data_IF_496876148061
#
_entry.id   IF_496876148061
#
_cell.length_a   1.000
_cell.length_b   1.000
_cell.length_c   1.000
_cell.angle_alpha   90.00
_cell.angle_beta   90.00
_cell.angle_gamma   90.00
#
_symmetry.space_group_name_H-M   'P 1'
#
loop_
_entity.id
_entity.type
_entity.pdbx_description
1 polymer ?
#
# COMPACT_ATOMS: atom_id res chain seq x y z
N UNK A 1 -38.79 16.50 4.11
CA UNK A 1 -37.11 16.29 4.70
C UNK A 1 -36.18 15.27 4.07
N UNK A 2 -35.55 15.43 2.80
CA UNK A 2 -34.60 14.81 2.56
C UNK A 2 -33.70 14.22 3.36
N UNK A 3 -33.51 13.13 3.59
CA UNK A 3 -32.49 12.38 4.33
C UNK A 3 -30.91 12.50 3.68
N UNK A 4 -30.52 13.69 3.79
CA UNK A 4 -29.22 13.28 3.12
C UNK A 4 -28.20 12.73 4.64
N UNK A 5 -27.85 11.72 3.60
CA UNK A 5 -27.32 10.49 3.89
C UNK A 5 -25.59 11.47 4.49
N UNK A 6 -25.57 11.38 5.82
CA UNK A 6 -24.34 12.20 6.41
C UNK A 6 -23.33 11.50 6.07
N UNK A 7 -22.64 12.06 5.30
CA UNK A 7 -21.29 11.59 4.54
C UNK A 7 -20.54 10.69 5.56
N UNK A 8 -20.05 9.55 5.45
CA UNK A 8 -19.66 8.80 6.33
C UNK A 8 -18.12 9.59 7.00
N UNK A 9 -17.55 9.93 7.92
CA UNK A 9 -16.40 10.46 8.41
C UNK A 9 -15.39 9.65 7.72
N UNK A 10 -14.37 10.61 7.77
CA UNK A 10 -12.90 10.44 7.33
C UNK A 10 -12.93 8.98 8.16
N UNK A 11 -12.83 9.18 9.20
CA UNK A 11 -12.55 7.63 10.36
C UNK A 11 -13.00 6.75 10.24
N UNK A 12 -14.50 6.63 10.18
CA UNK A 12 -15.25 5.56 10.01
C UNK A 12 -14.97 4.98 8.13
N UNK A 13 -14.65 5.64 7.22
CA UNK A 13 -14.20 5.48 5.90
C UNK A 13 -12.85 4.72 5.77
N UNK A 14 -11.86 5.24 6.63
CA UNK A 14 -10.55 4.92 7.01
C UNK A 14 -10.47 3.15 7.57
N UNK A 15 -10.98 3.47 8.67
CA UNK A 15 -11.32 1.84 9.39
C UNK A 15 -12.17 0.61 8.24
N UNK A 16 -12.52 1.18 7.63
CA UNK A 16 -13.89 0.59 6.87
C UNK A 16 -12.78 -0.22 5.74
N UNK A 17 -12.06 1.04 5.05
CA UNK A 17 -10.83 0.42 4.20
C UNK A 17 -9.75 -0.71 4.67
N UNK A 18 -8.81 -0.04 6.23
CA UNK A 18 -8.31 -1.17 6.00
C UNK A 18 -9.32 -2.69 6.73
N UNK A 19 -10.40 -2.87 7.20
CA UNK A 19 -10.86 -4.18 6.95
C UNK A 19 -11.05 -4.98 5.54
N UNK A 20 -11.61 -3.72 4.64
CA UNK A 20 -11.24 -4.20 3.08
C UNK A 20 -10.06 -4.62 2.86
N UNK A 21 -8.85 -4.26 3.06
CA UNK A 21 -7.50 -4.57 2.38
C UNK A 21 -7.16 -6.02 3.58
N UNK A 22 -7.41 -5.82 4.84
CA UNK A 22 -6.96 -6.95 5.39
C UNK A 22 -8.20 -8.56 5.04
N UNK A 23 -9.41 -8.14 4.64
CA UNK A 23 -9.93 -9.56 4.14
C UNK A 23 -9.66 -9.82 2.63
N UNK A 24 -9.05 -8.79 1.72
CA UNK A 24 -8.89 -9.16 0.34
C UNK A 24 -6.77 -9.99 0.78
N UNK A 25 -6.64 -9.57 1.55
CA UNK A 25 -4.92 -10.24 1.89
C UNK A 25 -5.31 -11.55 2.69
N UNK A 26 -6.60 -11.87 3.44
CA UNK A 26 -6.82 -13.15 4.05
C UNK A 26 -7.43 -13.98 2.45
N UNK A 27 -7.66 -13.31 1.38
CA UNK A 27 -8.05 -14.30 0.27
C UNK A 27 -6.72 -14.52 -0.69
N UNK A 28 -5.61 -13.95 0.29
CA UNK A 28 -4.57 -14.10 -0.77
C UNK A 28 -4.90 -13.10 -2.16
N UNK A 29 -5.81 -11.43 -2.40
CA UNK A 29 -5.73 -11.23 -3.44
C UNK A 29 -4.64 -9.91 -3.12
N UNK A 30 -4.02 -9.88 -3.38
CA UNK A 30 -3.13 -8.22 -3.68
C UNK A 30 -3.57 -7.39 -4.71
N UNK A 31 -4.22 -7.60 -5.55
CA UNK A 31 -4.63 -6.90 -6.26
C UNK A 31 -6.23 -6.36 -5.97
N UNK A 32 -6.64 -6.52 -5.18
CA UNK A 32 -8.19 -6.43 -4.37
C UNK A 32 -7.80 -5.26 -3.25
N UNK A 33 -6.39 -5.68 -2.64
CA UNK A 33 -5.91 -4.97 -1.53
C UNK A 33 -5.48 -3.92 -2.02
N UNK A 34 -4.64 -3.94 -3.30
CA UNK A 34 -4.01 -2.66 -3.57
C UNK A 34 -5.31 -1.59 -3.94
N UNK A 35 -5.98 -2.10 -4.55
CA UNK A 35 -7.15 -1.22 -4.95
C UNK A 35 -7.81 -0.59 -3.47
N UNK A 36 -8.36 -1.68 -2.87
CA UNK A 36 -8.72 -0.79 -1.63
C UNK A 36 -7.58 0.22 -0.64
N UNK A 37 -6.50 0.11 -1.07
CA UNK A 37 -5.04 0.88 -0.62
C UNK A 37 -5.46 1.78 -1.36
N UNK A 38 -5.37 2.05 -2.36
CA UNK A 38 -5.42 3.24 -3.37
C UNK A 38 -6.36 4.08 -2.86
N UNK A 39 -7.97 3.61 -2.49
CA UNK A 39 -8.74 4.30 -2.02
C UNK A 39 -8.35 5.06 -0.56
N UNK A 40 -7.87 4.14 0.36
CA UNK A 40 -7.08 5.15 1.00
C UNK A 40 -6.41 5.99 1.19
N UNK A 41 -5.50 6.06 -0.11
CA UNK A 41 -4.80 6.59 -0.46
C UNK A 41 -4.91 8.22 -0.63
N UNK A 42 -5.85 8.27 -1.42
CA UNK A 42 -6.64 9.11 -2.17
C UNK A 42 -7.39 9.85 -1.17
N UNK A 43 -8.30 9.16 0.15
CA UNK A 43 -9.15 9.46 1.15
C UNK A 43 -7.78 10.55 1.82
N UNK A 44 -6.50 9.81 1.83
CA UNK A 44 -5.64 10.54 2.81
C UNK A 44 -5.64 11.72 2.13
N UNK A 45 -4.71 11.99 0.86
CA UNK A 45 -4.69 13.19 -0.09
C UNK A 45 -5.60 14.19 0.06
N UNK A 46 -6.91 13.60 -0.04
CA UNK A 46 -8.13 15.03 0.53
C UNK A 46 -8.05 15.09 1.48
N UNK A 47 -7.72 14.44 2.95
CA UNK A 47 -8.28 14.99 3.90
C UNK A 47 -7.04 14.89 5.24
N UNK A 48 -5.67 15.22 4.39
CA UNK A 48 -4.49 15.27 5.27
C UNK A 48 -4.47 15.48 7.18
N UNK A 49 -4.98 17.04 7.22
CA UNK A 49 -5.46 17.07 7.95
C UNK A 49 -5.73 16.27 9.14
N UNK A 50 -7.42 15.92 8.96
CA UNK A 50 -8.23 15.19 9.58
C UNK A 50 -7.99 13.63 9.56
N UNK A 51 -7.53 13.44 8.94
CA UNK A 51 -6.30 11.56 8.59
C UNK A 51 -6.61 10.76 9.47
N UNK A 52 -6.80 10.12 10.17
CA UNK A 52 -6.51 9.33 11.58
C UNK A 52 -4.65 8.97 11.27
N UNK A 53 -4.35 9.83 11.92
CA UNK A 53 -2.58 9.19 11.95
C UNK A 53 -2.10 7.28 12.30
N UNK A 54 -3.07 6.86 13.18
CA UNK A 54 -2.82 5.35 13.24
C UNK A 54 -3.38 4.95 11.98
N UNK A 55 -4.74 5.16 10.95
CA UNK A 55 -4.44 4.64 10.08
C UNK A 55 -3.73 5.07 9.16
N UNK A 56 -3.22 6.07 9.12
CA UNK A 56 -1.64 6.30 8.15
C UNK A 56 -0.80 5.76 8.39
N UNK A 57 -0.18 5.66 9.75
CA UNK A 57 0.97 4.27 10.19
C UNK A 57 0.42 3.64 10.25
N UNK A 58 -0.86 2.82 10.41
CA UNK A 58 -1.04 0.96 9.43
C UNK A 58 -0.75 1.00 8.49
N UNK A 59 -1.16 2.28 7.77
CA UNK A 59 -1.01 1.38 5.58
C UNK A 59 0.25 1.45 5.29
N UNK A 60 1.34 2.88 5.89
CA UNK A 60 2.43 2.15 5.76
C UNK A 60 3.86 1.24 6.19
N UNK A 61 2.80 1.15 7.84
CA UNK A 61 3.61 -0.27 7.81
C UNK A 61 3.87 -1.57 7.05
N UNK A 62 1.98 -1.65 7.02
CA UNK A 62 1.41 -2.66 6.46
C UNK A 62 1.50 -2.86 5.16
N UNK A 63 2.21 -1.75 4.26
CA UNK A 63 2.46 -1.93 2.26
C UNK A 63 3.69 -2.44 2.88
N UNK A 64 4.78 -1.94 3.78
CA UNK A 64 6.47 -2.22 3.51
C UNK A 64 6.25 -3.65 3.80
N UNK A 65 5.72 -4.13 4.89
CA UNK A 65 5.47 -5.67 5.59
C UNK A 65 5.52 -6.15 4.45
N UNK A 66 4.15 -6.36 3.40
CA UNK A 66 3.79 -6.69 2.42
C UNK A 66 4.84 -7.23 1.35
N UNK A 67 5.26 -6.01 0.76
CA UNK A 67 6.44 -5.72 0.00
C UNK A 67 7.41 -6.83 0.41
N UNK A 68 7.91 -6.54 1.33
CA UNK A 68 9.35 -7.77 2.13
C UNK A 68 8.85 -8.76 1.95
N UNK A 69 7.57 -9.48 2.44
CA UNK A 69 7.07 -10.52 2.31
C UNK A 69 7.16 -11.46 1.26
N UNK A 70 6.35 -10.38 0.01
CA UNK A 70 6.55 -10.61 -1.66
C UNK A 70 7.79 -10.73 -1.65
N UNK A 71 9.01 -10.29 -1.63
CA UNK A 71 10.34 -10.47 -1.73
C UNK A 71 10.65 -11.58 -1.63
N UNK A 72 10.97 -11.69 -0.46
CA UNK A 72 11.05 -12.91 0.18
C UNK A 72 10.27 -13.79 -0.58
N UNK A 73 9.17 -14.09 -1.00
CA UNK A 73 8.33 -15.50 -1.60
C UNK A 73 8.87 -15.19 -3.06
N UNK A 74 9.63 -14.69 -3.82
CA UNK A 74 9.81 -14.39 -5.46
C UNK A 74 9.26 -13.67 -5.66
N UNK A 75 7.53 -13.23 -5.15
CA UNK A 75 6.93 -12.55 -5.79
C UNK A 75 7.03 -11.00 -6.39
N UNK A 76 7.78 -10.82 -7.45
CA UNK A 76 8.81 -9.53 -7.35
C UNK A 76 7.94 -8.66 -7.80
N UNK A 77 6.40 -8.77 -8.74
CA UNK A 77 5.94 -7.80 -9.67
C UNK A 77 4.94 -7.47 -8.39
N UNK A 78 4.26 -8.10 -7.44
CA UNK A 78 3.33 -7.62 -6.73
C UNK A 78 4.20 -6.84 -5.72
N UNK A 79 5.22 -7.34 -5.03
CA UNK A 79 6.55 -7.00 -4.10
C UNK A 79 6.61 -5.18 -4.59
N UNK A 80 6.63 -5.06 -5.85
CA UNK A 80 7.04 -3.75 -6.28
C UNK A 80 5.76 -2.88 -6.06
N UNK A 81 4.50 -3.52 -6.35
CA UNK A 81 3.40 -2.57 -6.22
C UNK A 81 3.30 -1.81 -4.78
N UNK A 82 3.33 -3.06 -3.95
CA UNK A 82 3.73 -2.90 -2.11
C UNK A 82 4.54 -1.79 -2.00
N UNK A 83 5.55 -1.46 -2.82
CA UNK A 83 6.81 -1.71 -2.40
C UNK A 83 6.57 0.28 -2.46
N UNK A 84 5.94 0.76 -3.95
CA UNK A 84 5.46 2.07 -4.41
C UNK A 84 3.99 2.75 -3.90
N UNK A 85 3.62 1.58 -2.96
CA UNK A 85 2.53 2.35 -2.08
C UNK A 85 3.06 2.61 -1.08
N UNK A 86 3.86 2.13 -0.24
CA UNK A 86 4.83 2.30 0.69
C UNK A 86 5.69 3.83 1.15
N UNK A 87 5.89 3.45 -0.18
CA UNK A 87 6.66 4.98 -0.68
C UNK A 87 5.94 6.25 -0.62
N UNK A 88 4.85 6.15 -1.28
CA UNK A 88 3.41 7.35 -1.59
C UNK A 88 3.30 7.92 0.48
N UNK A 89 3.13 6.70 0.66
CA UNK A 89 2.03 6.98 2.22
C UNK A 89 3.66 7.53 3.36
N UNK A 90 5.00 7.00 2.73
CA UNK A 90 6.22 7.62 3.68
C UNK A 90 6.29 8.92 3.38
N UNK A 91 5.82 9.49 2.56
CA UNK A 91 5.97 10.68 2.20
C UNK A 91 4.61 11.78 2.86
N UNK A 92 3.51 10.97 3.39
CA UNK A 92 2.40 11.15 3.83
C UNK A 92 1.98 11.23 5.20
N UNK A 93 2.77 10.21 6.04
CA UNK A 93 3.08 10.07 7.36
C UNK A 93 3.82 11.12 8.27
N UNK A 94 3.41 11.46 9.23
CA UNK A 94 4.47 12.33 9.95
C UNK A 94 5.38 11.39 10.48
N UNK A 95 6.74 11.98 10.36
CA UNK A 95 7.78 10.77 10.68
C UNK A 95 8.19 9.85 9.79
N UNK A 96 7.18 9.63 8.50
CA UNK A 96 7.41 8.61 7.44
C UNK A 96 9.06 9.17 6.72
N UNK A 97 9.33 9.72 6.67
CA UNK A 97 10.67 9.82 5.80
C UNK A 97 11.89 9.50 6.71
N UNK A 98 11.64 9.20 7.80
CA UNK A 98 13.02 8.51 8.71
C UNK A 98 12.84 7.23 7.93
N UNK A 99 11.81 6.50 6.82
CA UNK A 99 12.31 5.39 6.80
C UNK A 99 12.85 5.77 5.16
N UNK A 100 13.15 6.61 4.37
CA UNK A 100 13.62 6.44 3.40
C UNK A 100 14.24 5.73 2.65
N UNK A 101 15.56 6.23 3.40
CA UNK A 101 16.65 5.41 2.29
C UNK A 101 16.71 4.13 2.32
N UNK A 102 15.73 3.28 3.27
CA UNK A 102 16.12 1.97 3.19
C UNK A 102 14.85 1.54 2.81
N UNK A 103 13.72 1.89 2.10
CA UNK A 103 12.52 1.92 1.27
C UNK A 103 13.05 1.81 -0.06
N UNK A 104 14.15 3.42 -0.11
CA UNK A 104 14.79 3.33 -1.56
C UNK A 104 15.62 2.51 -1.99
N UNK A 105 16.30 2.15 -1.03
CA UNK A 105 17.05 0.86 -1.21
C UNK A 105 16.80 0.24 -1.73
N UNK A 106 15.21 -1.11 -1.23
CA UNK A 106 14.52 -1.86 -1.63
C UNK A 106 13.73 -2.15 -3.22
N UNK A 107 13.38 -0.60 -2.92
CA UNK A 107 12.82 -0.16 -4.52
C UNK A 107 13.92 -0.44 -5.46
N UNK A 108 14.88 0.17 -5.26
CA UNK A 108 16.11 -0.18 -6.86
C UNK A 108 16.35 -1.74 -6.89
N UNK A 109 16.72 -2.49 -5.61
CA UNK A 109 16.70 -3.86 -5.93
C UNK A 109 15.84 -4.44 -6.56
N UNK A 110 14.19 -4.09 -6.61
CA UNK A 110 13.09 -4.58 -6.83
C UNK A 110 12.86 -3.89 -8.56
N UNK A 111 13.70 -2.86 -8.68
CA UNK A 111 13.48 -2.53 -10.23
C UNK A 111 14.84 -3.29 -11.10
N UNK A 112 15.91 -3.86 -10.44
CA UNK A 112 16.81 -4.56 -11.38
C UNK A 112 16.29 -5.99 -11.33
N UNK A 113 15.70 -6.28 -10.59
CA UNK A 113 14.83 -7.73 -10.62
C UNK A 113 14.02 -7.92 -12.09
N UNK A 114 13.07 -6.69 -11.48
CA UNK A 114 11.69 -6.49 -12.45
C UNK A 114 12.04 -6.63 -13.74
N UNK A 115 13.51 -5.84 -14.40
CA UNK A 115 14.09 -5.49 -15.56
C UNK A 115 14.90 -6.81 -16.09
N UNK A 116 15.44 -7.75 -15.19
CA UNK A 116 15.77 -9.01 -15.71
C UNK A 116 15.19 -10.16 -16.10
N UNK A 117 13.67 -10.29 -15.05
CA UNK A 117 12.46 -10.92 -15.92
C UNK A 117 11.85 -10.34 -16.82
N UNK A 118 11.77 -9.26 -17.34
CA UNK A 118 11.45 -8.66 -18.61
C UNK A 118 12.08 -9.39 -19.52
N UNK A 119 13.84 -9.55 -19.48
CA UNK A 119 14.81 -9.31 -20.78
C UNK A 119 14.91 -11.12 -20.69
N UNK A 120 14.47 -12.10 -19.91
CA UNK A 120 14.42 -13.30 -19.68
C UNK A 120 13.29 -13.91 -19.02
N UNK A 121 12.45 -13.94 -19.62
CA UNK A 121 10.93 -14.70 -19.09
C UNK A 121 11.31 -16.62 -19.06
N UNK A 122 11.03 -16.26 -17.73
CA UNK A 122 11.06 -18.17 -17.37
C UNK A 122 10.52 -18.88 -18.33
N UNK A 123 11.52 -19.89 -18.39
CA UNK A 123 11.17 -20.71 -19.98
C UNK A 123 10.23 -21.69 -19.39
N UNK A 124 9.17 -22.02 -19.65
CA UNK A 124 7.89 -22.29 -19.39
C UNK A 124 8.29 -24.28 -19.62
N UNK A 125 8.53 -24.65 -18.13
CA UNK A 125 9.17 -26.35 -19.00
C UNK A 125 7.57 -26.78 -18.60
#
# INVERSE_FOLDING_TARGET
>A
MVDQQREPSVNLRSRWLRIMIDLELSMSSDEGALRYANHALRLMERNQAEYPADEASWMLAKSWDRSIDLYATRNIRESKLWCEMSLKWMELVVGGRAYEDMMNRHYRDLLKLTATLETNPPSLI
#
